data_IF_001711150438
#
_entry.id   IF_001711150438
#
_cell.length_a   1.000
_cell.length_b   1.000
_cell.length_c   1.000
_cell.angle_alpha   90.00
_cell.angle_beta   90.00
_cell.angle_gamma   90.00
#
_symmetry.space_group_name_H-M   'P 1'
#
loop_
_entity.id
_entity.type
_entity.pdbx_description
1 polymer ?
#
# COMPACT_ATOMS: atom_id res chain seq x y z
N UNK A 1 18.10 11.85 17.46
CA UNK A 1 18.31 12.41 16.25
C UNK A 1 18.51 11.29 15.07
N UNK A 2 19.37 10.93 15.13
CA UNK A 2 20.02 9.55 14.00
C UNK A 2 18.52 8.70 13.79
N UNK A 3 17.91 7.92 14.44
CA UNK A 3 16.77 7.15 14.44
C UNK A 3 15.64 7.82 13.94
N UNK A 4 15.47 9.29 14.49
CA UNK A 4 14.00 10.19 13.67
C UNK A 4 14.10 10.20 12.03
N UNK A 5 15.43 10.68 12.13
CA UNK A 5 16.47 11.07 10.39
C UNK A 5 16.07 9.49 9.46
N UNK A 6 16.34 8.49 9.93
CA UNK A 6 16.57 6.93 9.31
C UNK A 6 14.97 7.20 9.34
N UNK A 7 13.75 7.20 9.94
CA UNK A 7 12.60 6.69 9.94
C UNK A 7 12.06 7.54 8.95
N UNK A 8 12.20 8.93 8.54
CA UNK A 8 11.79 9.44 7.28
C UNK A 8 12.40 9.77 6.02
N UNK A 9 13.64 8.39 6.62
CA UNK A 9 14.19 8.69 5.21
C UNK A 9 13.10 7.02 4.61
N UNK A 10 12.90 6.02 5.45
CA UNK A 10 13.01 4.86 4.75
C UNK A 10 11.04 5.63 4.43
N UNK A 11 10.49 6.52 4.85
CA UNK A 11 9.37 6.98 4.44
C UNK A 11 9.50 7.31 3.03
N UNK A 12 9.97 8.21 2.74
CA UNK A 12 10.33 8.78 1.46
C UNK A 12 10.93 7.55 0.60
N UNK A 13 11.60 7.16 1.02
CA UNK A 13 12.13 5.95 -0.11
C UNK A 13 10.79 5.17 -0.35
N UNK A 14 9.71 4.88 0.56
CA UNK A 14 8.83 4.07 0.40
C UNK A 14 7.77 4.64 -0.43
N UNK A 15 7.70 6.19 -0.24
CA UNK A 15 6.56 7.00 -1.21
C UNK A 15 7.33 7.00 -2.52
N UNK A 16 8.33 6.55 -2.87
CA UNK A 16 9.06 6.97 -4.44
C UNK A 16 9.07 5.66 -4.74
N UNK A 17 8.94 4.17 -4.02
CA UNK A 17 8.59 3.46 -4.71
C UNK A 17 7.83 2.99 -5.35
N UNK A 18 6.14 3.61 -4.43
CA UNK A 18 5.17 3.94 -4.70
C UNK A 18 4.85 4.73 -5.85
N UNK A 19 5.14 5.60 -5.81
CA UNK A 19 5.52 6.71 -7.17
C UNK A 19 5.80 6.03 -8.46
N UNK A 20 7.26 5.16 -8.32
CA UNK A 20 7.48 4.25 -9.19
C UNK A 20 6.68 3.31 -10.11
N UNK A 21 6.09 3.08 -9.53
CA UNK A 21 4.69 1.68 -9.90
C UNK A 21 3.81 2.41 -10.34
N UNK A 22 3.23 3.02 -9.54
CA UNK A 22 2.04 4.47 -10.64
C UNK A 22 2.68 5.16 -12.24
N UNK A 23 3.54 5.67 -11.69
CA UNK A 23 4.31 6.34 -13.28
C UNK A 23 4.27 5.16 -14.16
N UNK A 24 4.02 4.02 -13.69
CA UNK A 24 4.26 2.42 -15.32
C UNK A 24 2.99 3.02 -15.68
N UNK A 25 3.60 3.02 -16.97
CA UNK A 25 1.85 2.85 -18.29
C UNK A 25 1.17 1.56 -17.91
N UNK A 26 -0.18 1.87 -18.19
CA UNK A 26 -1.06 0.64 -17.72
C UNK A 26 -0.64 -0.75 -18.08
N UNK A 27 0.00 -0.72 -19.36
CA UNK A 27 0.36 -1.68 -20.37
C UNK A 27 1.68 -2.57 -19.63
N UNK A 28 2.76 -1.73 -18.84
CA UNK A 28 3.82 -2.48 -18.11
C UNK A 28 3.49 -2.89 -16.70
N UNK A 29 2.67 -1.93 -16.21
CA UNK A 29 2.17 -2.27 -14.57
C UNK A 29 0.87 -3.47 -14.80
N UNK A 30 -0.06 -3.59 -15.93
CA UNK A 30 -0.62 -4.98 -16.12
C UNK A 30 0.27 -6.20 -15.93
N UNK A 31 1.15 -5.86 -17.01
CA UNK A 31 2.38 -7.19 -17.34
C UNK A 31 2.47 -7.93 -15.76
N UNK A 32 3.13 -6.96 -15.35
CA UNK A 32 4.08 -7.06 -13.69
C UNK A 32 2.35 -8.26 -12.89
N UNK A 33 1.56 -7.80 -12.91
CA UNK A 33 0.87 -8.12 -12.48
C UNK A 33 0.25 -9.84 -13.45
N UNK A 34 -0.08 -10.07 -14.01
CA UNK A 34 -0.08 -10.58 -15.15
C UNK A 34 0.40 -11.99 -15.07
N UNK A 35 1.73 -11.64 -14.76
CA UNK A 35 2.68 -12.90 -14.47
C UNK A 35 3.02 -13.45 -13.21
N UNK A 36 2.36 -12.66 -12.15
CA UNK A 36 1.92 -13.48 -11.16
C UNK A 36 0.44 -14.32 -10.99
N UNK A 37 -0.34 -13.74 -11.67
CA UNK A 37 -1.57 -14.29 -12.02
C UNK A 37 -1.60 -15.60 -12.38
N UNK A 38 -0.72 -15.36 -14.16
CA UNK A 38 -0.79 -16.60 -14.75
C UNK A 38 0.51 -17.77 -13.62
N UNK A 39 1.10 -17.44 -12.63
CA UNK A 39 2.04 -18.86 -11.88
C UNK A 39 0.74 -19.08 -10.58
N UNK A 40 0.12 -18.23 -10.60
CA UNK A 40 -1.12 -18.75 -9.64
C UNK A 40 -1.76 -19.27 -9.97
N UNK A 41 -2.50 -19.86 -11.08
CA UNK A 41 -3.68 -20.13 -12.22
C UNK A 41 -3.09 -21.47 -12.09
N UNK A 42 -1.77 -21.29 -12.87
CA UNK A 42 -1.16 -22.91 -13.06
C UNK A 42 -0.85 -23.90 -12.01
N UNK A 43 -0.83 -22.96 -10.56
CA UNK A 43 -0.57 -23.72 -9.24
C UNK A 43 -1.95 -24.26 -8.69
N UNK A 44 -2.72 -23.83 -9.27
CA UNK A 44 -4.30 -23.77 -8.85
C UNK A 44 -4.71 -25.05 -9.79
N UNK A 45 -4.94 -24.69 -11.24
CA UNK A 45 -4.97 -25.75 -12.02
C UNK A 45 -4.39 -27.28 -11.98
N UNK A 46 -3.35 -27.57 -11.33
CA UNK A 46 -2.73 -28.69 -10.90
C UNK A 46 -3.32 -28.97 -9.79
N UNK A 47 -4.02 -28.26 -9.05
CA UNK A 47 -4.31 -28.92 -7.42
C UNK A 47 -6.08 -29.17 -7.83
N UNK A 48 -6.60 -28.17 -8.65
CA UNK A 48 -8.15 -28.11 -8.67
C UNK A 48 -8.47 -27.97 -10.23
N UNK A 49 -8.35 -28.71 -11.19
CA UNK A 49 -8.17 -28.82 -13.05
C UNK A 49 -9.66 -28.18 -13.53
N UNK A 50 -11.02 -28.49 -12.09
CA UNK A 50 -12.20 -28.03 -12.49
C UNK A 50 -12.60 -26.58 -11.81
N UNK A 51 -11.49 -25.62 -11.62
CA UNK A 51 -11.98 -24.24 -11.33
C UNK A 51 -11.38 -23.74 -12.46
N UNK A 52 -12.72 -22.95 -13.10
CA UNK A 52 -12.26 -21.75 -14.26
C UNK A 52 -11.97 -20.42 -13.67
N UNK A 53 -10.97 -19.99 -13.86
CA UNK A 53 -10.58 -18.72 -13.11
C UNK A 53 -10.43 -17.63 -14.13
N UNK A 54 -11.05 -16.81 -14.60
CA UNK A 54 -10.68 -15.80 -15.45
C UNK A 54 -9.11 -14.78 -15.12
N UNK A 55 -8.33 -15.14 -16.00
CA UNK A 55 -6.95 -14.38 -15.61
C UNK A 55 -7.12 -12.45 -14.96
N UNK A 56 -8.12 -12.30 -16.36
CA UNK A 56 -8.70 -10.67 -16.14
C UNK A 56 -8.98 -10.24 -14.79
N UNK A 57 -9.79 -10.76 -14.04
CA UNK A 57 -10.80 -10.43 -12.69
C UNK A 57 -9.30 -10.95 -11.56
N UNK A 58 -8.54 -11.98 -11.84
CA UNK A 58 -8.02 -12.04 -10.87
C UNK A 58 -6.58 -11.05 -10.90
N UNK A 59 -5.74 -10.58 -12.34
CA UNK A 59 -5.23 -9.81 -12.29
C UNK A 59 -5.51 -8.99 -11.94
N UNK A 60 -6.75 -8.45 -11.66
CA UNK A 60 -7.49 -6.66 -11.40
C UNK A 60 -7.20 -6.69 -9.60
N UNK A 61 -7.99 -8.24 -9.33
CA UNK A 61 -7.69 -8.49 -7.81
C UNK A 61 -6.36 -8.45 -7.27
N UNK A 62 -5.42 -8.95 -7.83
CA UNK A 62 -4.21 -9.37 -7.41
C UNK A 62 -3.29 -7.90 -7.41
N UNK A 63 -3.75 -6.96 -8.44
CA UNK A 63 -3.27 -5.22 -8.44
C UNK A 63 -3.57 -4.33 -7.21
N UNK A 64 -5.07 -4.68 -7.07
CA UNK A 64 -5.64 -4.37 -5.89
C UNK A 64 -5.12 -4.24 -4.59
N UNK A 65 -4.60 -5.72 -4.33
CA UNK A 65 -4.53 -6.34 -2.94
C UNK A 65 -2.87 -5.67 -2.94
N UNK A 66 -2.01 -5.73 -3.80
CA UNK A 66 -0.77 -5.39 -3.77
C UNK A 66 -0.75 -3.50 -3.66
N UNK A 67 -1.68 -2.89 -4.31
CA UNK A 67 -2.05 -1.24 -3.70
C UNK A 67 -2.23 -1.31 -2.17
N UNK A 68 -3.25 -2.11 -2.06
CA UNK A 68 -3.33 -2.20 -0.62
C UNK A 68 -1.99 -2.77 0.67
N UNK A 69 -1.96 -3.09 0.16
CA UNK A 69 -0.59 -3.83 1.33
C UNK A 69 1.03 -2.86 1.33
N UNK A 70 1.03 -2.33 -0.19
CA UNK A 70 2.22 -1.01 -0.24
C UNK A 70 0.98 0.31 0.84
N UNK A 71 0.31 0.44 0.70
CA UNK A 71 -0.06 1.52 1.40
C UNK A 71 -0.35 1.07 3.01
N UNK A 72 -0.57 0.44 2.96
CA UNK A 72 -0.24 -0.60 4.64
C UNK A 72 1.06 -0.48 5.17
N UNK A 73 2.07 -0.45 4.64
CA UNK A 73 3.44 -0.47 5.01
C UNK A 73 3.61 0.86 5.13
N UNK A 74 3.03 1.73 4.22
CA UNK A 74 3.30 3.29 4.45
C UNK A 74 2.74 3.76 5.47
N UNK A 75 1.52 3.45 6.32
CA UNK A 75 0.75 3.63 7.38
C UNK A 75 1.81 3.31 8.57
N UNK A 76 2.19 2.00 8.60
CA UNK A 76 3.06 1.39 9.57
C UNK A 76 4.73 2.76 9.47
N UNK A 77 5.11 2.79 8.10
CA UNK A 77 5.97 3.72 8.42
C UNK A 77 6.31 5.04 9.30
N UNK A 78 4.96 5.60 8.69
CA UNK A 78 4.17 7.04 8.97
C UNK A 78 4.03 6.83 10.47
N UNK A 79 3.37 5.72 10.62
CA UNK A 79 3.24 5.83 12.83
C UNK A 79 4.68 5.71 13.40
N UNK A 80 5.75 4.78 12.60
CA UNK A 80 6.57 4.68 13.38
C UNK A 80 7.34 6.39 13.56
N UNK A 81 7.21 6.97 12.26
CA UNK A 81 8.36 8.11 11.87
C UNK A 81 7.73 9.60 13.01
N UNK A 82 6.43 9.26 12.93
CA UNK A 82 5.95 10.67 14.07
C UNK A 82 6.27 10.48 15.44
N UNK A 83 5.59 9.33 15.61
CA UNK A 83 6.16 9.03 16.91
C UNK A 83 7.62 8.73 17.39
N UNK A 84 8.60 8.69 16.65
CA UNK A 84 9.89 8.98 16.72
C UNK A 84 10.40 10.66 16.67
N UNK A 85 9.44 11.22 16.04
CA UNK A 85 9.37 12.51 16.14
C UNK A 85 8.58 13.23 17.61
N UNK A 86 8.34 12.23 18.16
CA UNK A 86 7.29 12.59 19.57
C UNK A 86 6.12 13.48 19.53
N UNK A 87 5.47 12.68 18.38
CA UNK A 87 3.93 13.10 18.16
C UNK A 87 3.13 12.53 19.13
N UNK A 88 2.28 12.58 19.83
CA UNK A 88 1.15 12.45 20.64
C UNK A 88 0.67 11.53 19.89
N UNK A 89 0.19 9.88 20.18
CA UNK A 89 0.31 8.96 19.81
C UNK A 89 -1.88 9.48 19.08
N UNK A 90 -2.57 10.27 20.06
CA UNK A 90 -3.70 10.29 18.73
C UNK A 90 -3.56 11.44 17.83
N UNK A 91 -2.57 12.56 17.79
CA UNK A 91 -2.05 13.49 16.49
C UNK A 91 -1.28 12.45 15.85
N UNK A 92 -0.32 11.93 16.10
CA UNK A 92 -0.01 10.92 15.24
C UNK A 92 -0.66 9.74 14.63
N UNK A 93 -1.72 9.32 14.87
CA UNK A 93 -2.67 8.65 14.09
C UNK A 93 -3.40 9.25 13.30
N UNK A 94 -4.02 10.91 13.58
CA UNK A 94 -4.60 11.49 12.71
C UNK A 94 -3.34 11.91 11.51
N UNK A 95 -2.51 12.49 11.76
CA UNK A 95 -1.48 12.85 11.11
C UNK A 95 -0.98 11.61 9.61
N UNK A 96 -0.87 10.31 10.01
CA UNK A 96 -0.20 9.39 9.86
C UNK A 96 -1.65 8.71 8.79
N UNK A 97 -3.01 8.98 9.09
CA UNK A 97 -4.17 8.86 8.21
C UNK A 97 -4.29 10.08 7.34
N UNK A 98 -4.42 11.12 7.77
CA UNK A 98 -4.18 12.28 6.50
C UNK A 98 -3.15 12.67 5.51
N UNK A 99 -1.98 12.09 6.09
CA UNK A 99 -0.83 12.16 4.98
C UNK A 99 -1.08 10.74 4.22
N UNK A 100 -1.37 9.97 4.36
CA UNK A 100 -2.10 8.63 3.67
C UNK A 100 -3.15 8.63 2.62
N UNK A 101 -4.04 9.49 2.98
CA UNK A 101 -4.89 9.61 1.89
C UNK A 101 -4.74 10.47 1.32
N UNK A 102 -3.69 12.09 1.67
CA UNK A 102 -3.36 12.90 0.39
C UNK A 102 -2.23 12.63 -0.52
N UNK A 103 -1.46 11.40 -0.11
CA UNK A 103 -0.77 10.46 -0.76
C UNK A 103 -1.52 9.57 -1.77
N UNK A 104 -2.77 9.00 -1.43
CA UNK A 104 -3.46 8.32 -2.51
C UNK A 104 -4.20 9.13 -3.17
N UNK A 105 -4.80 10.23 -3.03
CA UNK A 105 -5.46 11.01 -3.82
C UNK A 105 -4.62 11.70 -4.87
N UNK A 106 -3.49 11.76 -4.68
CA UNK A 106 -2.33 12.55 -5.17
C UNK A 106 -1.66 11.17 -6.15
N UNK A 107 -1.26 10.26 -5.65
CA UNK A 107 -0.57 9.34 -6.67
C UNK A 107 -2.21 8.57 -7.84
N UNK A 108 -3.44 8.97 -7.67
CA UNK A 108 -4.44 8.93 -8.28
C UNK A 108 -4.82 9.78 -9.41
N UNK A 109 -4.43 11.46 -9.01
CA UNK A 109 -4.72 12.65 -9.89
C UNK A 109 -3.53 12.03 -10.44
N UNK A 110 -2.06 11.50 -10.37
CA UNK A 110 -0.69 11.60 -11.35
C UNK A 110 -1.26 10.67 -12.07
N UNK A 111 -1.44 9.57 -11.72
CA UNK A 111 -1.67 8.35 -12.70
C UNK A 111 -3.25 8.69 -13.81
N UNK A 112 -3.67 10.06 -13.62
CA UNK A 112 -4.47 9.96 -14.83
C UNK A 112 -3.74 10.70 -15.61
N UNK A 113 -2.22 11.50 -15.95
CA UNK A 113 -1.40 11.89 -16.52
C UNK A 113 -0.64 10.79 -17.26
N UNK A 114 -1.00 9.58 -16.96
CA UNK A 114 0.12 8.59 -17.24
C UNK A 114 -0.78 7.81 -18.26
N UNK A 115 -0.37 7.43 -19.85
CA UNK A 115 -0.85 6.99 -20.66
C UNK A 115 -1.42 5.37 -20.26
N UNK A 116 -2.43 5.23 -20.45
CA UNK A 116 -2.95 4.28 -20.53
C UNK A 116 -3.97 3.75 -19.00
N UNK A 117 -3.47 4.40 -18.23
CA UNK A 117 -4.02 4.43 -16.71
C UNK A 117 -5.64 5.46 -16.84
N UNK A 118 -6.48 5.17 -15.67
CA UNK A 118 -7.64 6.05 -15.44
C UNK A 118 -8.01 6.16 -13.88
N UNK A 119 -7.75 7.15 -13.23
CA UNK A 119 -8.21 7.57 -11.92
C UNK A 119 -9.15 6.56 -11.15
N UNK A 120 -9.31 6.22 -10.03
CA UNK A 120 -10.34 5.35 -9.49
C UNK A 120 -10.47 6.14 -8.19
N UNK A 121 -11.79 6.14 -7.88
CA UNK A 121 -11.91 7.02 -6.02
C UNK A 121 -12.18 5.63 -5.07
N UNK A 122 -12.33 4.96 -5.96
CA UNK A 122 -12.33 3.30 -5.38
C UNK A 122 -10.99 2.89 -4.94
N UNK A 123 -9.65 3.22 -5.77
CA UNK A 123 -8.33 2.82 -5.79
C UNK A 123 -7.63 3.74 -4.18
N UNK A 124 -8.11 5.39 -4.48
CA UNK A 124 -7.80 5.84 -3.23
C UNK A 124 -8.31 5.02 -1.59
N UNK A 125 -9.77 4.73 -1.84
CA UNK A 125 -10.54 4.02 -0.70
C UNK A 125 -9.38 2.72 -0.14
N UNK A 126 -9.14 1.97 -1.26
CA UNK A 126 -8.64 0.68 -0.87
C UNK A 126 -7.19 0.94 -0.43
N UNK A 127 -6.33 2.02 -0.73
CA UNK A 127 -5.44 2.60 -0.18
C UNK A 127 -5.09 3.45 0.92
N UNK A 128 -6.27 4.01 1.53
CA UNK A 128 -6.62 4.33 2.59
C UNK A 128 -7.09 3.60 3.20
N UNK A 129 -7.79 2.59 3.14
CA UNK A 129 -8.05 1.73 4.07
C UNK A 129 -6.48 0.54 4.33
N UNK A 130 -5.78 0.20 3.96
CA UNK A 130 -4.35 -0.28 3.45
C UNK A 130 -4.01 0.58 4.54
N UNK A 131 -3.62 1.83 4.29
CA UNK A 131 -2.74 2.90 4.96
C UNK A 131 -3.44 2.59 6.83
N UNK A 132 -4.93 2.75 6.89
CA UNK A 132 -5.49 2.83 8.05
C UNK A 132 -5.14 1.23 8.74
N UNK A 133 -5.48 0.17 8.19
CA UNK A 133 -4.70 -1.48 8.65
C UNK A 133 -3.42 -1.21 9.10
N UNK A 134 -2.45 -0.68 8.75
CA UNK A 134 -1.28 -0.21 9.27
C UNK A 134 -0.89 0.43 9.81
N UNK A 135 -1.88 1.50 10.26
CA UNK A 135 -1.45 2.32 11.42
C UNK A 135 -2.22 1.87 12.80
N UNK A 136 -3.65 1.05 12.93
CA UNK A 136 -4.00 0.23 13.42
C UNK A 136 -2.95 -0.37 14.58
N UNK A 137 -2.54 -1.40 13.26
CA UNK A 137 -1.52 -2.58 13.94
C UNK A 137 -0.40 -2.08 14.66
N UNK A 138 0.07 -0.52 14.26
CA UNK A 138 1.37 -0.20 14.54
C UNK A 138 0.72 -0.42 16.49
N UNK A 139 -0.35 0.74 16.11
CA UNK A 139 -0.76 1.49 17.79
C UNK A 139 -0.97 -0.31 18.78
N UNK A 140 -2.05 -1.32 18.14
CA UNK A 140 -2.25 -2.36 18.91
C UNK A 140 -0.67 -2.99 19.19
N UNK A 141 0.12 -3.50 18.30
CA UNK A 141 1.58 -4.18 18.86
C UNK A 141 2.14 -3.33 19.78
N UNK A 142 2.29 -2.15 19.99
CA UNK A 142 2.92 -1.16 21.01
C UNK A 142 1.99 -1.46 21.93
N UNK A 143 0.64 -1.10 22.36
CA UNK A 143 0.08 -1.74 23.63
C UNK A 143 0.24 -2.84 24.28
N UNK A 144 0.45 -3.94 23.57
CA UNK A 144 0.68 -5.28 24.05
C UNK A 144 2.10 -4.98 23.89
N UNK A 145 2.68 -4.54 23.80
CA UNK A 145 4.37 -4.60 24.27
C UNK A 145 4.53 -3.56 25.40
N UNK A 146 3.55 -2.59 25.99
CA UNK A 146 3.56 -2.02 26.87
C UNK A 146 3.11 -2.32 28.02
N UNK A 147 1.64 -3.44 27.47
CA UNK A 147 1.54 -4.06 28.70
C UNK A 147 2.39 -5.65 29.58
N UNK A 148 3.76 -5.69 28.87
CA UNK A 148 4.37 -6.67 28.73
C UNK A 148 5.64 -6.66 29.55
N UNK A 149 5.84 -5.53 29.78
CA UNK A 149 6.92 -4.79 30.34
C UNK A 149 6.74 -4.06 31.31
#
# INVERSE_FOLDING_TARGET
MKDKVLSWILVVLWMSLIFYFSHQPATQSNGLSTGITERIIEMVERLAPKIDFDIRSMNHLIRKNAHFFIYLVLGLLLSNSLKNSKVEDRKGFIFALLISILYAISDEVHQLFVPGRGGQAKDVIIDSMGSLLGIILYYKTKVLNRNRA
#
